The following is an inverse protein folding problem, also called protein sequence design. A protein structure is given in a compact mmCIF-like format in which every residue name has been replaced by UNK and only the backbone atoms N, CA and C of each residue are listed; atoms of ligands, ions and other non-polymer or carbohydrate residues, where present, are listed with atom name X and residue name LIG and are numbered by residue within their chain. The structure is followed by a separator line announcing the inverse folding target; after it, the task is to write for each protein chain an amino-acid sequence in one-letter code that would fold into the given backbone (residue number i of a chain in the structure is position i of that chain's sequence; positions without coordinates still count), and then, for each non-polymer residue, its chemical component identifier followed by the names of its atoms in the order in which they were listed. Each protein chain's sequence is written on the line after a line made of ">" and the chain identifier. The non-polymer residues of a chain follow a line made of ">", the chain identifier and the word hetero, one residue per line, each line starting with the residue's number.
data_IF_392419082823
#
_entry.id   IF_392419082823
#
_cell.length_a   1.000
_cell.length_b   1.000
_cell.length_c   1.000
_cell.angle_alpha   90.00
_cell.angle_beta   90.00
_cell.angle_gamma   90.00
#
_symmetry.space_group_name_H-M   'P 1'
#
loop_
_entity.id
_entity.type
_entity.pdbx_description
1 polymer ?
#
# COMPACT_ATOMS: atom_id res chain seq x y z
N UNK A 1 -17.83 17.03 -3.84
CA UNK A 1 -17.10 17.46 -2.60
C UNK A 1 -15.81 15.92 -3.25
N UNK A 2 -15.00 16.53 -3.29
CA UNK A 2 -13.60 15.53 -3.66
C UNK A 2 -13.78 14.57 -3.07
N UNK A 3 -13.57 13.66 -3.29
CA UNK A 3 -13.09 12.11 -2.85
C UNK A 3 -11.34 12.08 -2.84
N UNK A 4 -10.64 12.70 -1.93
CA UNK A 4 -9.27 12.76 -2.18
C UNK A 4 -8.71 11.31 -1.78
N UNK A 5 -8.28 10.98 -2.96
CA UNK A 5 -7.99 9.70 -3.06
C UNK A 5 -5.97 10.48 -2.66
N UNK A 6 -5.56 10.32 -1.55
CA UNK A 6 -4.82 11.18 -1.00
C UNK A 6 -3.83 9.73 -1.09
N UNK A 7 -3.21 10.11 -2.64
CA UNK A 7 -1.44 9.29 -2.96
C UNK A 7 -0.72 10.00 -1.75
N UNK A 8 -0.33 9.17 -1.13
CA UNK A 8 0.71 9.81 -0.04
C UNK A 8 2.15 9.78 -0.60
N UNK A 9 2.20 10.70 -1.86
CA UNK A 9 3.18 10.30 -3.21
C UNK A 9 4.28 11.03 -2.33
N UNK A 10 4.24 11.79 -0.97
CA UNK A 10 5.34 12.93 -0.45
C UNK A 10 5.59 13.14 0.58
N UNK A 11 6.16 11.63 0.94
CA UNK A 11 6.60 11.63 2.60
C UNK A 11 7.57 12.33 2.78
N UNK A 12 9.02 13.09 1.96
CA UNK A 12 9.98 14.16 1.96
C UNK A 12 8.96 15.91 1.96
N UNK A 13 8.03 16.01 1.69
CA UNK A 13 7.84 17.13 1.40
C UNK A 13 6.53 16.97 2.55
N UNK A 14 5.44 16.37 2.72
CA UNK A 14 4.06 15.89 3.52
C UNK A 14 4.71 16.36 5.02
N UNK A 15 4.83 17.84 5.26
CA UNK A 15 4.35 17.73 6.84
C UNK A 15 3.64 16.98 7.63
N UNK A 16 4.09 16.06 8.13
CA UNK A 16 3.48 14.94 9.54
C UNK A 16 2.41 15.86 9.49
N UNK A 17 2.18 17.04 10.34
CA UNK A 17 1.15 17.95 10.58
C UNK A 17 0.00 17.58 9.29
N UNK A 18 -0.09 17.81 8.44
CA UNK A 18 -1.59 17.07 7.61
C UNK A 18 -1.74 15.78 7.96
N UNK A 19 -1.36 14.90 8.69
CA UNK A 19 -2.25 13.51 9.27
C UNK A 19 -2.83 13.75 10.41
N UNK A 20 -3.17 14.48 11.10
CA UNK A 20 -4.18 14.43 12.40
C UNK A 20 -4.66 13.56 13.18
N UNK A 21 -4.20 12.18 12.16
CA UNK A 21 -4.38 11.01 12.97
C UNK A 21 -3.13 9.95 13.40
N UNK A 22 -2.37 10.83 13.17
CA UNK A 22 -0.50 10.77 13.23
C UNK A 22 -0.03 11.86 14.21
N UNK A 23 -0.44 12.57 14.64
CA UNK A 23 0.14 14.17 15.43
C UNK A 23 -0.97 13.90 16.53
N UNK A 24 -0.23 14.20 17.39
CA UNK A 24 -1.06 14.41 19.02
C UNK A 24 -0.78 15.87 19.08
N UNK A 25 -2.10 16.57 19.84
CA UNK A 25 -2.18 17.58 20.75
C UNK A 25 -0.47 18.49 21.13
N UNK A 26 -0.25 17.14 21.57
CA UNK A 26 1.22 17.51 22.73
C UNK A 26 2.36 17.71 22.01
N UNK A 27 2.67 17.10 20.94
CA UNK A 27 3.70 17.08 19.49
C UNK A 27 3.50 18.91 18.95
N UNK A 28 2.57 19.33 19.36
CA UNK A 28 2.58 20.49 18.57
C UNK A 28 2.82 21.87 19.61
N UNK A 29 2.42 21.14 20.87
CA UNK A 29 2.95 21.95 22.00
C UNK A 29 5.00 22.16 22.22
N UNK A 30 5.13 20.55 21.99
CA UNK A 30 6.80 20.53 22.02
C UNK A 30 7.35 21.28 21.13
N UNK A 31 6.96 21.79 20.02
CA UNK A 31 8.03 22.00 18.78
C UNK A 31 7.87 23.83 18.60
N UNK A 32 7.04 24.71 19.90
CA UNK A 32 7.25 25.93 19.59
C UNK A 32 6.94 27.06 18.75
N UNK A 33 5.67 26.51 18.13
CA UNK A 33 4.96 27.18 17.44
C UNK A 33 3.24 27.34 18.14
N UNK A 34 3.41 28.31 18.78
CA UNK A 34 1.71 29.10 19.14
C UNK A 34 1.50 29.83 18.29
N UNK A 35 0.70 29.17 17.42
CA UNK A 35 -0.08 29.77 16.31
C UNK A 35 -1.28 29.11 16.42
N UNK A 36 -2.64 30.00 17.27
CA UNK A 36 -4.30 29.58 17.51
C UNK A 36 -4.55 28.60 16.55
N UNK A 37 -5.01 27.38 17.35
CA UNK A 37 -5.75 26.33 15.98
C UNK A 37 -7.14 27.04 16.05
N UNK A 38 -7.73 27.93 14.41
CA UNK A 38 -8.77 28.80 14.83
C UNK A 38 -10.01 27.42 15.43
N UNK A 39 -10.83 27.69 16.33
CA UNK A 39 -11.27 27.00 17.21
C UNK A 39 -12.64 26.28 16.87
N UNK A 40 -12.37 25.75 15.30
CA UNK A 40 -13.54 24.95 14.84
C UNK A 40 -12.80 23.96 14.87
N UNK A 41 -12.85 22.46 15.36
CA UNK A 41 -13.28 21.73 15.04
C UNK A 41 -12.32 20.02 14.95
N UNK A 42 -12.03 19.34 15.65
CA UNK A 42 -12.14 18.22 15.74
C UNK A 42 -13.20 17.39 15.54
N UNK A 43 -14.27 16.87 14.86
CA UNK A 43 -15.08 16.57 14.97
C UNK A 43 -14.67 15.24 15.15
N UNK A 44 -14.76 14.75 16.26
CA UNK A 44 -14.58 13.12 16.72
C UNK A 44 -16.45 12.64 16.23
N UNK A 45 -16.77 12.36 14.65
CA UNK A 45 -18.01 12.74 14.49
C UNK A 45 -18.25 10.86 13.97
N UNK A 46 -19.10 10.51 14.03
CA UNK A 46 -19.19 8.87 13.02
C UNK A 46 -19.64 9.55 11.63
N UNK A 47 -19.45 9.17 10.39
CA UNK A 47 -19.21 9.68 8.73
C UNK A 47 -20.24 8.78 8.70
N UNK A 48 -21.22 8.52 8.19
CA UNK A 48 -22.11 7.60 7.37
C UNK A 48 -21.53 8.18 5.69
N UNK A 49 -21.11 6.81 4.89
CA UNK A 49 -21.51 7.12 3.67
C UNK A 49 -22.34 7.07 3.06
N UNK A 50 -22.88 8.72 2.43
CA UNK A 50 -24.49 8.80 2.22
C UNK A 50 -24.63 8.36 0.44
N UNK A 51 -23.04 8.69 -0.23
CA UNK A 51 -23.23 8.21 -1.67
C UNK A 51 -21.86 7.72 -1.89
N UNK A 52 -22.08 7.03 -3.03
CA UNK A 52 -20.79 6.60 -3.91
C UNK A 52 -21.57 6.92 -5.96
N UNK A 53 -20.57 7.62 -6.13
CA UNK A 53 -20.90 8.16 -7.55
C UNK A 53 -19.49 7.41 -8.71
N UNK A 54 -19.92 6.90 -9.73
CA UNK A 54 -18.90 6.90 -10.77
C UNK A 54 -18.88 8.19 -11.46
N UNK A 55 -17.90 8.58 -11.71
CA UNK A 55 -17.66 9.94 -12.66
C UNK A 55 -17.05 8.98 -13.75
N UNK A 56 -18.14 9.37 -15.08
CA UNK A 56 -17.13 8.49 -15.98
C UNK A 56 -17.25 10.28 -17.39
N UNK A 57 -16.93 9.29 -19.08
CA UNK A 57 -17.25 10.00 -19.52
C UNK A 57 -18.53 10.21 -20.14
N UNK A 58 -19.25 9.07 -19.83
CA UNK A 58 -21.44 9.61 -20.23
C UNK A 58 -22.00 10.26 -18.94
N UNK A 59 -20.92 10.87 -17.61
CA UNK A 59 -21.74 11.11 -16.83
C UNK A 59 -21.33 10.17 -15.54
N UNK A 60 -21.97 11.31 -14.51
CA UNK A 60 -21.86 11.10 -13.07
C UNK A 60 -23.14 9.17 -12.76
N UNK A 61 -22.65 7.97 -12.09
CA UNK A 61 -23.55 7.24 -12.28
C UNK A 61 -23.54 6.75 -10.37
N UNK A 62 -24.82 6.40 -10.20
CA UNK A 62 -24.91 6.38 -8.43
C UNK A 62 -24.35 4.87 -8.60
N UNK A 63 -23.84 4.40 -7.82
CA UNK A 63 -23.11 3.15 -7.50
C UNK A 63 -23.71 2.74 -5.82
N UNK A 64 -24.02 3.72 -5.27
CA UNK A 64 -23.98 3.25 -3.80
C UNK A 64 -25.07 4.55 -2.93
N UNK A 65 -26.27 4.15 -1.99
CA UNK A 65 -26.93 5.34 -1.25
C UNK A 65 -27.71 4.08 -0.01
N UNK A 66 -27.79 4.49 0.84
CA UNK A 66 -28.31 4.00 1.93
C UNK A 66 -29.19 2.75 1.77
N UNK A 67 -30.39 2.71 0.83
CA UNK A 67 -30.95 1.78 0.40
C UNK A 67 -30.61 1.24 -0.87
N UNK A 68 -29.28 1.25 -1.33
CA UNK A 68 -29.16 0.45 -2.76
C UNK A 68 -27.48 0.27 -2.30
N UNK A 69 -27.63 -1.34 -2.50
CA UNK A 69 -26.60 -2.23 -2.46
C UNK A 69 -25.60 -1.67 -3.39
N UNK A 70 -24.32 -1.64 -3.19
CA UNK A 70 -22.96 -1.50 -3.81
C UNK A 70 -22.82 -2.01 -5.14
N UNK A 71 -22.87 -1.36 -6.24
CA UNK A 71 -22.53 -2.05 -7.39
C UNK A 71 -21.40 -1.32 -8.16
N UNK A 72 -21.21 -2.38 -9.00
CA UNK A 72 -19.77 -2.36 -9.77
C UNK A 72 -19.57 -1.30 -10.60
N UNK A 73 -18.42 -0.29 -10.22
CA UNK A 73 -18.20 0.23 -11.51
C UNK A 73 -18.35 -0.26 -12.55
N UNK A 74 -18.65 0.75 -13.92
CA UNK A 74 -18.64 0.66 -15.48
C UNK A 74 -17.33 0.84 -15.69
N UNK A 75 -16.38 1.00 -15.16
CA UNK A 75 -15.13 1.29 -15.81
C UNK A 75 -14.18 0.48 -15.86
N UNK A 76 -14.66 -1.17 -15.58
CA UNK A 76 -13.78 -2.01 -15.87
C UNK A 76 -13.43 -2.36 -14.79
N UNK A 77 -12.13 -3.81 -15.16
CA UNK A 77 -11.40 -4.47 -14.35
C UNK A 77 -10.32 -3.69 -14.11
N UNK A 78 -9.18 -3.83 -13.24
CA UNK A 78 -7.77 -3.28 -13.17
C UNK A 78 -6.76 -4.37 -13.55
N UNK A 79 -6.10 -4.07 -15.14
CA UNK A 79 -5.64 -5.19 -16.30
C UNK A 79 -4.21 -4.97 -14.86
N UNK A 80 -4.24 -6.48 -14.17
CA UNK A 80 -2.71 -6.53 -13.49
C UNK A 80 -1.82 -7.21 -13.89
N UNK A 81 -1.93 -7.34 -15.14
CA UNK A 81 -0.81 -7.73 -15.79
C UNK A 81 0.10 -6.55 -16.90
N UNK A 82 0.99 -6.31 -16.27
CA UNK A 82 1.42 -4.87 -17.45
C UNK A 82 2.02 -5.64 -18.56
N UNK A 83 2.01 -4.85 -19.62
CA UNK A 83 2.89 -5.22 -20.68
C UNK A 83 2.99 -6.24 -21.71
N UNK A 84 1.13 -7.04 -21.28
CA UNK A 84 0.72 -8.70 -21.96
C UNK A 84 0.34 -8.34 -23.17
N UNK A 85 0.52 -6.88 -23.92
CA UNK A 85 -0.30 -6.90 -25.14
C UNK A 85 1.18 -7.19 -26.24
N UNK A 86 0.16 -8.54 -26.80
CA UNK A 86 0.34 -8.71 -28.13
C UNK A 86 2.32 -9.69 -27.76
N UNK A 87 1.80 -11.02 -27.62
CA UNK A 87 2.53 -12.10 -27.81
C UNK A 87 3.87 -12.39 -27.77
N UNK A 88 4.22 -11.02 -26.63
CA UNK A 88 5.91 -11.70 -26.09
C UNK A 88 5.65 -12.10 -24.60
N UNK A 89 6.31 -13.65 -24.22
CA UNK A 89 6.12 -14.38 -23.38
C UNK A 89 7.36 -14.49 -22.62
N UNK A 90 8.24 -12.99 -22.18
CA UNK A 90 9.25 -13.29 -21.21
C UNK A 90 8.79 -13.90 -19.70
N UNK A 91 9.68 -15.16 -19.58
CA UNK A 91 9.25 -15.82 -18.23
C UNK A 91 9.39 -14.88 -16.90
N UNK A 92 10.23 -13.99 -17.44
CA UNK A 92 11.06 -13.45 -16.05
C UNK A 92 11.38 -11.86 -16.40
N UNK A 93 11.16 -10.87 -15.28
CA UNK A 93 11.75 -9.85 -15.41
C UNK A 93 12.08 -9.21 -14.04
N UNK A 94 12.99 -7.90 -14.73
CA UNK A 94 13.74 -6.99 -14.15
C UNK A 94 12.15 -5.67 -13.50
N UNK A 95 12.20 -5.69 -12.35
CA UNK A 95 11.08 -4.57 -11.43
C UNK A 95 12.18 -4.03 -10.94
N UNK A 96 11.79 -2.03 -11.41
CA UNK A 96 12.19 -1.11 -10.11
C UNK A 96 10.86 -0.30 -9.56
N UNK A 97 11.22 -0.92 -8.30
CA UNK A 97 10.28 -0.19 -7.21
C UNK A 97 10.73 0.78 -6.06
N UNK A 98 9.80 2.51 -5.93
CA UNK A 98 9.96 3.21 -5.55
C UNK A 98 8.96 3.16 -3.73
N UNK A 99 9.34 3.16 -2.79
CA UNK A 99 8.18 3.44 -1.56
C UNK A 99 8.05 4.10 -1.49
N UNK A 100 7.45 5.16 -1.51
CA UNK A 100 6.64 6.15 -1.15
C UNK A 100 6.45 7.10 -0.19
N UNK A 101 6.16 6.14 0.65
CA UNK A 101 5.76 6.39 2.23
C UNK A 101 6.27 4.78 3.09
N UNK A 102 6.82 4.97 4.62
CA UNK A 102 7.49 3.55 5.19
C UNK A 102 6.92 2.15 4.76
N UNK A 103 7.79 1.55 4.19
CA UNK A 103 7.29 -0.16 4.46
C UNK A 103 7.50 -0.52 5.17
N UNK A 104 6.70 -1.37 6.26
CA UNK A 104 6.96 -1.97 7.78
C UNK A 104 6.42 -3.29 6.99
N UNK A 105 7.64 -4.25 7.72
CA UNK A 105 7.72 -5.59 7.35
C UNK A 105 7.82 -6.24 8.67
N UNK A 106 7.26 -7.57 9.39
CA UNK A 106 7.38 -8.25 10.21
C UNK A 106 8.22 -9.27 10.23
N UNK A 107 9.26 -10.19 10.40
CA UNK A 107 9.29 -11.23 9.96
C UNK A 107 9.66 -12.01 11.80
N UNK A 108 9.05 -12.78 12.49
CA UNK A 108 9.43 -13.96 13.52
C UNK A 108 8.98 -12.38 14.90
N UNK A 109 7.88 -11.76 14.31
CA UNK A 109 7.99 -10.27 15.44
C UNK A 109 9.29 -9.40 15.79
N UNK A 110 9.66 -9.80 14.86
CA UNK A 110 10.74 -8.65 14.66
C UNK A 110 10.78 -7.88 13.51
N UNK A 111 11.11 -6.04 13.66
CA UNK A 111 11.13 -5.38 12.31
C UNK A 111 12.41 -5.58 11.37
N UNK A 112 11.60 -5.84 9.54
CA UNK A 112 13.34 -6.01 8.81
C UNK A 112 13.62 -4.74 9.05
N UNK A 113 14.94 -4.59 8.47
CA UNK A 113 15.82 -3.67 8.28
C UNK A 113 16.79 -3.56 7.03
N UNK A 114 16.84 -2.36 6.10
CA UNK A 114 17.47 -2.77 4.88
C UNK A 114 18.59 -3.57 4.62
N UNK A 115 18.98 -4.46 5.88
CA UNK A 115 20.00 -5.51 5.80
C UNK A 115 19.70 -6.79 5.28
N UNK A 116 18.20 -6.95 6.60
CA UNK A 116 17.73 -8.20 6.69
C UNK A 116 16.24 -8.14 5.19
N UNK A 117 16.06 -6.74 4.99
CA UNK A 117 15.10 -6.77 3.45
C UNK A 117 15.66 -8.15 2.83
N UNK A 118 14.73 -9.06 2.03
CA UNK A 118 14.79 -9.69 1.32
C UNK A 118 13.54 -9.90 0.62
N UNK A 119 13.63 -10.27 -0.80
CA UNK A 119 12.79 -10.61 -2.09
C UNK A 119 11.07 -10.98 -1.56
N UNK A 120 11.67 -12.32 -0.96
CA UNK A 120 10.55 -13.34 -0.27
C UNK A 120 9.35 -12.99 0.79
N UNK A 121 10.47 -11.56 1.62
CA UNK A 121 9.26 -10.99 2.36
C UNK A 121 8.59 -10.52 1.79
N UNK A 122 8.50 -9.97 0.41
CA UNK A 122 8.29 -8.72 0.33
C UNK A 122 7.17 -9.46 -0.17
N UNK A 123 7.26 -9.86 -1.30
CA UNK A 123 6.26 -10.71 -2.23
C UNK A 123 5.30 -11.85 -1.40
N UNK A 124 5.72 -12.54 -0.58
CA UNK A 124 5.23 -13.37 0.86
C UNK A 124 4.05 -11.99 1.66
N UNK A 125 4.09 -10.75 1.60
CA UNK A 125 3.50 -9.49 2.53
C UNK A 125 2.34 -9.37 1.58
N UNK A 126 2.70 -8.98 0.18
CA UNK A 126 1.50 -8.94 -1.63
C UNK A 126 0.94 -10.35 -1.50
N UNK A 127 1.24 -11.03 -1.31
CA UNK A 127 0.19 -12.41 -1.42
C UNK A 127 -0.31 -12.88 -0.22
N UNK A 128 0.29 -12.87 0.85
CA UNK A 128 -0.75 -12.71 2.40
C UNK A 128 -2.10 -11.30 2.07
N UNK A 129 -1.44 -10.40 1.48
CA UNK A 129 -2.43 -9.32 1.29
C UNK A 129 -3.77 -9.56 -0.08
N UNK A 130 -3.69 -10.27 -1.25
CA UNK A 130 -4.23 -10.83 -2.26
C UNK A 130 -4.82 -12.00 -1.67
N UNK A 131 -4.33 -12.85 -0.86
CA UNK A 131 -5.21 -13.84 -0.15
C UNK A 131 -6.30 -13.56 1.11
N UNK A 132 -6.06 -12.29 2.02
CA UNK A 132 -6.96 -11.45 2.97
C UNK A 132 -7.95 -10.89 1.76
N UNK A 133 -7.94 -10.05 1.00
CA UNK A 133 -8.52 -9.37 0.24
C UNK A 133 -9.75 -10.54 -0.53
N UNK A 134 -9.57 -11.92 -1.27
CA UNK A 134 -9.75 -12.87 -2.00
C UNK A 134 -11.00 -13.27 -0.91
N UNK A 135 -10.69 -13.63 0.51
CA UNK A 135 -10.59 -14.16 1.70
C UNK A 135 -12.04 -13.62 1.62
N UNK A 136 -12.13 -12.21 2.02
CA UNK A 136 -13.22 -11.37 2.86
C UNK A 136 -14.29 -10.66 1.60
N UNK A 137 -13.55 -10.47 0.43
CA UNK A 137 -14.44 -9.76 -0.67
C UNK A 137 -14.45 -10.27 -2.15
N UNK A 138 -13.89 -11.48 -2.28
CA UNK A 138 -13.72 -12.13 -3.39
C UNK A 138 -14.69 -13.64 -2.65
N UNK A 139 -14.54 -14.71 -3.50
CA UNK A 139 -15.26 -16.25 -3.81
C UNK A 139 -14.80 -17.13 -2.80
N UNK A 140 -13.22 -16.32 -2.05
CA UNK A 140 -13.06 -17.36 -0.88
C UNK A 140 -11.59 -17.00 -0.93
N UNK A 141 -10.80 -17.50 -0.04
CA UNK A 141 -9.32 -17.54 -0.01
C UNK A 141 -8.65 -18.14 -1.36
N UNK A 142 -7.64 -18.37 -1.63
CA UNK A 142 -7.30 -19.27 -2.86
C UNK A 142 -6.96 -20.46 -2.18
N UNK A 143 -6.90 -21.54 -2.73
CA UNK A 143 -6.71 -22.73 -2.81
C UNK A 143 -4.78 -22.93 -2.43
N UNK A 144 -4.14 -23.50 -0.77
CA UNK A 144 -2.53 -23.71 -0.92
C UNK A 144 -2.27 -24.70 -1.75
N UNK A 145 -3.17 -25.55 -2.27
CA UNK A 145 -2.56 -26.79 -3.28
C UNK A 145 -2.73 -26.13 -4.76
N UNK A 146 -3.13 -25.11 -5.02
CA UNK A 146 -3.84 -24.56 -6.26
C UNK A 146 -2.54 -24.31 -6.71
N UNK A 147 -2.43 -24.70 -8.81
CA UNK A 147 -1.18 -24.58 -9.26
C UNK A 147 -0.68 -23.25 -9.79
N UNK A 148 -1.50 -22.48 -9.47
CA UNK A 148 -1.19 -21.36 -9.29
C UNK A 148 -0.40 -20.22 -7.88
N UNK A 149 -1.21 -21.13 -6.98
CA UNK A 149 -0.79 -20.26 -5.53
C UNK A 149 0.72 -21.38 -5.57
N UNK A 150 0.73 -22.38 -6.08
CA UNK A 150 2.40 -23.21 -5.48
C UNK A 150 3.35 -22.25 -6.57
N UNK A 151 3.31 -22.02 -7.93
CA UNK A 151 3.95 -21.21 -8.61
C UNK A 151 4.31 -19.72 -8.45
N UNK A 152 3.24 -19.32 -8.02
CA UNK A 152 4.09 -17.80 -7.74
C UNK A 152 4.53 -17.74 -6.07
N UNK A 153 4.32 -19.05 -5.26
CA UNK A 153 5.28 -19.43 -3.90
C UNK A 153 6.88 -19.50 -4.28
N UNK A 154 6.99 -20.63 -5.15
CA UNK A 154 8.35 -20.51 -6.30
C UNK A 154 9.15 -19.91 -7.00
N UNK A 155 7.89 -19.17 -7.77
CA UNK A 155 8.39 -18.36 -8.14
C UNK A 155 9.46 -17.11 -7.08
N UNK A 156 8.52 -16.47 -6.21
CA UNK A 156 9.10 -15.62 -4.97
C UNK A 156 10.35 -15.68 -4.44
N UNK A 157 10.65 -17.21 -4.30
CA UNK A 157 11.87 -17.50 -3.83
C UNK A 157 13.14 -17.57 -4.54
N UNK A 158 12.73 -17.44 -6.34
CA UNK A 158 14.27 -17.28 -7.15
C UNK A 158 14.13 -15.40 -7.72
N UNK A 159 13.48 -14.67 -7.33
CA UNK A 159 13.76 -13.61 -7.42
C UNK A 159 15.01 -12.80 -6.34
N UNK A 160 15.75 -11.68 -7.13
CA UNK A 160 16.62 -11.55 -6.60
C UNK A 160 16.76 -9.94 -6.38
N UNK A 161 17.17 -9.46 -5.28
CA UNK A 161 17.44 -7.90 -5.60
C UNK A 161 18.76 -7.57 -5.59
N UNK A 162 18.67 -7.08 -6.85
CA UNK A 162 19.99 -6.37 -7.75
C UNK A 162 20.95 -4.83 -7.19
N UNK A 163 19.75 -4.07 -6.51
CA UNK A 163 19.89 -2.63 -6.05
C UNK A 163 18.95 -2.61 -4.91
N UNK A 164 19.55 -2.03 -3.77
CA UNK A 164 18.64 -1.89 -2.53
C UNK A 164 19.27 -0.15 -2.04
N UNK A 165 18.73 0.22 -1.92
CA UNK A 165 18.46 1.33 -1.41
C UNK A 165 18.03 2.19 -0.16
N UNK A 166 17.02 1.22 0.40
CA UNK A 166 16.54 1.18 1.15
C UNK A 166 17.08 1.98 2.39
N UNK A 167 16.51 2.82 3.31
CA UNK A 167 16.91 3.33 4.48
C UNK A 167 15.79 3.55 5.80
N UNK A 168 15.92 3.02 7.06
CA UNK A 168 14.93 3.05 8.04
C UNK A 168 14.70 4.39 8.23
N UNK A 169 13.36 5.12 8.42
CA UNK A 169 12.93 6.49 8.26
C UNK A 169 12.29 5.77 9.61
N UNK A 170 12.65 6.48 10.62
CA UNK A 170 11.95 6.79 12.03
C UNK A 170 10.91 7.87 12.39
N UNK A 171 9.86 7.55 12.63
CA UNK A 171 8.51 7.94 12.42
C UNK A 171 7.88 7.24 13.95
N UNK A 172 7.80 8.80 14.66
CA UNK A 172 7.31 8.40 16.06
C UNK A 172 5.79 9.36 16.13
N UNK A 173 5.18 8.34 16.73
CA UNK A 173 4.01 8.99 16.99
C UNK A 173 3.45 8.80 18.37
N UNK A 174 2.69 9.36 19.41
CA UNK A 174 2.18 10.13 20.06
C UNK A 174 0.89 9.19 20.48
N UNK A 175 0.81 8.25 21.23
CA UNK A 175 -0.52 7.25 21.86
C UNK A 175 -0.97 7.97 23.01
N UNK A 176 -2.18 8.29 22.84
CA UNK A 176 -3.33 9.27 23.54
C UNK A 176 -3.27 8.30 25.18
N UNK A 177 -3.94 7.01 24.96
CA UNK A 177 -4.07 6.13 26.06
C UNK A 177 -3.22 5.82 26.76
N UNK A 178 -1.96 6.05 26.28
CA UNK A 178 -0.72 5.38 27.66
C UNK A 178 0.36 6.27 27.40
N UNK A 179 0.19 7.90 27.42
CA UNK A 179 0.65 8.86 27.40
C UNK A 179 2.12 8.74 27.23
N UNK A 180 2.41 8.17 25.72
CA UNK A 180 3.90 7.43 25.47
C UNK A 180 3.43 7.53 23.72
N UNK A 181 5.14 7.58 23.52
CA UNK A 181 5.39 8.25 21.82
C UNK A 181 5.88 6.19 21.71
N UNK A 182 5.54 5.54 20.50
CA UNK A 182 5.73 5.03 19.81
C UNK A 182 5.91 4.90 18.28
N UNK A 183 7.29 3.68 18.54
CA UNK A 183 8.06 3.94 17.17
C UNK A 183 6.93 3.41 16.16
N UNK A 184 6.47 4.41 15.15
CA UNK A 184 6.13 3.55 13.47
C UNK A 184 7.31 3.67 12.52
N UNK A 185 8.12 2.94 12.63
CA UNK A 185 9.81 3.44 11.75
C UNK A 185 9.58 1.91 10.43
N UNK A 186 9.64 2.80 9.64
CA UNK A 186 9.88 1.59 8.33
C UNK A 186 10.76 1.84 7.27
N UNK A 187 11.03 1.13 6.01
CA UNK A 187 11.85 0.78 5.09
C UNK A 187 11.32 2.01 3.85
N UNK A 188 12.17 3.10 3.88
CA UNK A 188 11.81 4.07 2.40
C UNK A 188 13.13 3.81 1.34
N UNK A 189 12.86 4.06 0.09
CA UNK A 189 13.97 4.12 -0.39
C UNK A 189 13.29 2.97 -1.97
N UNK A 190 14.13 2.65 -3.00
CA UNK A 190 14.19 2.08 -4.19
C UNK A 190 14.75 0.27 -4.39
N UNK A 191 14.38 -0.36 -4.48
CA UNK A 191 14.66 -1.79 -4.91
C UNK A 191 14.66 -2.04 -5.89
N UNK A 192 15.35 -2.75 -6.71
CA UNK A 192 15.44 -3.35 -7.96
C UNK A 192 15.17 -4.43 -7.86
N UNK A 193 14.57 -5.47 -8.60
CA UNK A 193 14.20 -7.01 -8.73
C UNK A 193 14.31 -7.68 -9.76
N UNK A 194 15.35 -8.81 -9.83
CA UNK A 194 15.32 -9.49 -10.86
C UNK A 194 14.81 -10.75 -11.24
N UNK A 195 15.30 -11.64 -12.09
CA UNK A 195 13.85 -12.87 -12.22
C UNK A 195 12.42 -12.76 -11.14
N UNK A 196 11.63 -12.08 -11.65
CA UNK A 196 10.78 -11.84 -11.36
C UNK A 196 9.57 -12.43 -12.46
N UNK A 197 9.45 -13.41 -11.78
CA UNK A 197 8.29 -14.40 -13.01
C UNK A 197 7.14 -13.43 -13.51
N UNK A 198 6.60 -13.71 -14.36
CA UNK A 198 4.93 -13.10 -14.56
C UNK A 198 3.91 -13.47 -13.66
N UNK A 199 3.78 -14.49 -13.18
CA UNK A 199 2.79 -15.15 -12.39
C UNK A 199 2.89 -14.39 -10.83
N UNK A 200 4.22 -13.06 -10.79
CA UNK A 200 4.02 -12.40 -9.75
C UNK A 200 3.89 -10.91 -10.06
N UNK A 201 4.18 -10.21 -11.60
CA UNK A 201 3.48 -9.23 -11.93
C UNK A 201 2.05 -8.31 -11.45
N UNK A 202 0.87 -9.49 -11.34
CA UNK A 202 -0.30 -9.30 -10.51
C UNK A 202 -0.31 -8.74 -9.24
N UNK A 203 0.45 -9.41 -8.33
CA UNK A 203 0.67 -9.17 -7.03
C UNK A 203 1.64 -7.49 -6.86
N UNK A 204 2.79 -7.62 -7.59
CA UNK A 204 3.24 -6.29 -7.84
C UNK A 204 1.77 -4.80 -8.04
N UNK A 205 1.19 -5.04 -8.90
CA UNK A 205 0.48 -4.09 -9.62
C UNK A 205 -0.69 -3.96 -8.70
N UNK A 206 -1.01 -4.70 -8.05
CA UNK A 206 -2.12 -5.13 -6.69
C UNK A 206 -1.35 -3.97 -5.45
N UNK A 207 -0.12 -4.60 -5.30
CA UNK A 207 0.70 -3.51 -4.39
C UNK A 207 0.76 -2.54 -4.22
N UNK A 208 0.75 -2.00 -5.69
CA UNK A 208 0.62 -0.46 -6.13
C UNK A 208 -0.94 0.07 -5.55
N UNK A 209 -1.49 -0.33 -6.21
CA UNK A 209 -2.94 0.17 -5.55
C UNK A 209 -3.15 -0.26 -4.34
N UNK A 210 -3.03 -1.24 -3.67
CA UNK A 210 -3.67 -1.59 -2.01
C UNK A 210 -2.23 -1.04 -1.01
N UNK A 211 -1.21 -0.75 -1.43
CA UNK A 211 -0.13 -0.57 -0.64
C UNK A 211 0.56 -2.61 -0.32
N UNK A 212 1.61 -2.04 0.93
CA UNK A 212 2.16 -3.86 1.09
C UNK A 212 2.94 -3.69 2.66
N UNK A 213 2.96 -4.72 3.03
CA UNK A 213 3.01 -4.33 4.66
C UNK A 213 2.01 -4.23 5.82
N UNK A 214 2.48 -3.84 6.88
CA UNK A 214 1.44 -3.45 7.86
C UNK A 214 1.39 -1.88 8.22
N UNK A 215 0.47 -1.27 9.14
CA UNK A 215 -0.11 -0.40 9.08
C UNK A 215 -0.54 0.67 7.91
N UNK A 216 -0.88 -0.38 7.12
CA UNK A 216 -1.34 0.26 5.61
C UNK A 216 -2.71 1.21 5.60
N UNK A 217 -3.61 0.90 6.59
CA UNK A 217 -4.35 1.89 6.92
C UNK A 217 -4.20 3.51 7.35
N UNK A 218 -2.69 3.49 8.03
CA UNK A 218 -2.23 4.40 8.32
C UNK A 218 -1.28 5.19 7.09
N UNK A 219 -1.79 4.81 5.98
CA UNK A 219 -1.24 5.25 4.61
C UNK A 219 0.34 4.53 4.72
N UNK A 220 0.79 3.60 5.21
CA UNK A 220 1.95 3.18 4.80
C UNK A 220 2.56 1.70 4.02
N UNK A 221 3.48 1.83 3.40
CA UNK A 221 3.62 0.76 2.32
C UNK A 221 2.92 0.95 1.09
N UNK A 222 2.91 2.53 0.12
CA UNK A 222 2.53 2.50 -0.74
C UNK A 222 3.80 2.86 -1.56
N UNK A 223 3.89 2.28 -2.70
CA UNK A 223 5.36 2.30 -3.19
C UNK A 223 4.42 2.65 -4.99
N UNK A 224 5.37 2.79 -5.96
CA UNK A 224 5.28 2.96 -7.38
C UNK A 224 6.18 1.85 -7.65
N UNK A 225 5.65 1.68 -9.02
CA UNK A 225 6.63 0.66 -10.33
C UNK A 225 6.83 1.62 -11.20
N UNK A 226 8.33 1.84 -11.49
CA UNK A 226 9.02 2.96 -12.07
C UNK A 226 8.73 1.84 -13.54
N UNK A 227 9.40 0.34 -13.57
CA UNK A 227 9.91 0.44 -14.86
C UNK A 227 9.92 -1.38 -14.54
N UNK A 228 9.71 -1.91 -16.25
CA UNK A 228 9.20 -3.19 -16.26
C UNK A 228 9.98 -3.87 -17.89
N UNK A 229 11.27 -4.30 -17.30
CA UNK A 229 11.94 -4.54 -18.23
C UNK A 229 12.17 -6.07 -18.36
N UNK A 230 12.29 -6.52 -19.57
CA UNK A 230 12.26 -8.20 -19.75
C UNK A 230 13.52 -9.02 -19.67
N UNK A 231 13.94 -9.46 -18.82
CA UNK A 231 15.35 -9.98 -18.64
C UNK A 231 15.43 -11.03 -19.51
#
# INVERSE_FOLDING_TARGET
>A
LAAILASFAYWSELDIRYFPQLISENEIKLNGQPKEWPARIRPRGRLKLEQIEEISAKGPRLLHAPNLPLQVPEGGFVNLKPGLEHGQQAETWRVMITFLSPLRILQKRKRITPQTFNPGLFFGRLADRYNNFSKHFGTGAPDKNEPDYIKRKNASKKVICVRNTLKTRQVKRYKHHLNNYVPLDGLLGEVVFDNVDNSLLPLIKMGELLHAGKSITFGYGEYKVEHFAQT
#
